data_IF_551333280443
#
_entry.id   IF_551333280443
#
_cell.length_a   1.000
_cell.length_b   1.000
_cell.length_c   1.000
_cell.angle_alpha   90.00
_cell.angle_beta   90.00
_cell.angle_gamma   90.00
#
_symmetry.space_group_name_H-M   'P 1'
#
loop_
_entity.id
_entity.type
_entity.pdbx_description
1 polymer ?
#
# COMPACT_ATOMS: atom_id res chain seq x y z
N UNK A 1 18.81 -3.97 -17.31
CA UNK A 1 17.27 -4.42 -17.30
C UNK A 1 16.56 -2.88 -16.84
N UNK A 2 15.55 -2.53 -17.56
CA UNK A 2 14.94 -1.20 -17.23
C UNK A 2 14.24 -1.33 -15.89
N UNK A 3 13.94 -0.32 -14.90
CA UNK A 3 13.97 -0.30 -13.71
C UNK A 3 12.53 -0.77 -12.88
N UNK A 4 11.42 -1.45 -12.40
CA UNK A 4 10.18 -1.86 -12.37
C UNK A 4 9.96 -0.21 -12.03
N UNK A 5 8.31 0.06 -12.39
CA UNK A 5 7.69 1.05 -11.95
C UNK A 5 7.19 0.95 -9.80
N UNK A 6 7.54 -0.37 -9.88
CA UNK A 6 6.81 -0.59 -8.41
C UNK A 6 7.15 -2.12 -8.33
N UNK A 7 7.22 -2.38 -6.88
CA UNK A 7 7.28 -3.72 -6.07
C UNK A 7 5.76 -4.46 -5.50
N UNK A 8 5.54 -5.75 -6.17
CA UNK A 8 4.41 -5.81 -4.98
C UNK A 8 4.90 -6.07 -3.70
N UNK A 9 4.54 -5.81 -2.75
CA UNK A 9 4.91 -6.10 -0.95
C UNK A 9 4.34 -7.33 -1.00
N UNK A 10 3.10 -7.41 -1.03
CA UNK A 10 1.86 -8.27 -0.50
C UNK A 10 1.22 -8.75 -1.82
N UNK A 11 0.45 -9.95 -1.93
CA UNK A 11 -0.41 -10.00 -2.58
C UNK A 11 -1.26 -11.54 -1.74
N UNK A 12 -2.36 -11.63 -1.40
CA UNK A 12 -3.10 -12.22 -0.81
C UNK A 12 -4.19 -12.25 0.03
N UNK A 13 -4.70 -12.56 0.80
CA UNK A 13 -5.83 -12.53 1.85
C UNK A 13 -6.00 -11.25 2.95
N UNK A 14 -6.96 -10.68 2.10
CA UNK A 14 -7.01 -9.28 3.55
C UNK A 14 -6.94 -10.39 5.11
N UNK A 15 -6.55 -9.56 6.41
CA UNK A 15 -6.82 -10.22 7.48
C UNK A 15 -7.97 -9.53 7.76
N UNK A 16 -8.91 -8.54 7.29
CA UNK A 16 -9.96 -7.98 7.60
C UNK A 16 -10.91 -8.91 7.44
N UNK A 17 -11.31 -9.19 5.95
CA UNK A 17 -12.50 -10.46 5.42
C UNK A 17 -12.20 -11.51 4.70
N UNK A 18 -10.49 -11.79 4.47
CA UNK A 18 -10.60 -12.86 3.72
C UNK A 18 -9.95 -12.81 2.24
N UNK A 19 -10.61 -11.58 1.89
CA UNK A 19 -10.54 -11.09 0.11
C UNK A 19 -9.63 -10.79 -0.46
N UNK A 20 -9.24 -10.89 -1.58
CA UNK A 20 -7.92 -10.64 -2.29
C UNK A 20 -7.77 -9.67 -2.38
N UNK A 21 -6.24 -8.99 -1.49
CA UNK A 21 -5.43 -8.06 -2.22
C UNK A 21 -4.54 -7.78 -2.14
N UNK A 22 -3.65 -6.73 -2.61
CA UNK A 22 -2.45 -6.30 -3.04
C UNK A 22 -1.47 -5.17 -2.62
N UNK A 23 -0.48 -5.19 -2.15
CA UNK A 23 0.39 -4.02 -1.46
C UNK A 23 1.42 -3.50 -2.35
N UNK A 24 1.39 -2.81 -2.98
CA UNK A 24 2.39 -2.02 -3.82
C UNK A 24 3.11 -0.82 -3.35
N UNK A 25 4.16 -0.76 -3.13
CA UNK A 25 5.61 -0.34 -3.25
C UNK A 25 5.67 0.70 -4.87
N UNK A 26 5.33 2.08 -4.80
CA UNK A 26 5.74 2.94 -5.97
C UNK A 26 6.33 4.21 -6.20
N UNK A 27 7.08 4.33 -7.53
CA UNK A 27 7.89 5.18 -7.39
C UNK A 27 9.45 4.97 -7.55
N UNK A 28 9.45 3.67 -7.80
CA UNK A 28 10.83 3.02 -8.20
C UNK A 28 11.85 3.69 -9.23
N UNK A 29 10.95 3.39 -10.77
CA UNK A 29 11.12 3.48 -11.73
C UNK A 29 11.35 5.03 -12.71
N UNK A 30 10.69 6.00 -11.57
CA UNK A 30 10.33 7.71 -11.36
C UNK A 30 10.90 8.41 -10.73
N UNK A 31 12.43 8.88 -10.99
CA UNK A 31 13.21 10.17 -10.46
C UNK A 31 12.36 11.33 -10.35
N UNK A 32 11.09 11.37 -9.38
CA UNK A 32 10.70 12.55 -9.08
C UNK A 32 11.39 13.94 -9.22
N UNK A 33 11.06 14.77 -9.26
CA UNK A 33 12.20 16.12 -9.63
C UNK A 33 11.71 16.94 -8.19
N UNK A 34 10.91 16.51 -7.41
CA UNK A 34 10.51 17.14 -6.31
C UNK A 34 10.88 16.68 -5.27
N UNK A 35 11.54 17.88 -4.92
CA UNK A 35 12.73 17.53 -3.64
C UNK A 35 11.61 17.42 -1.94
N UNK A 36 10.70 17.94 -2.15
CA UNK A 36 9.49 18.06 -1.26
C UNK A 36 9.32 16.36 -0.86
N UNK A 37 9.44 15.74 -1.29
CA UNK A 37 8.33 14.39 -1.55
C UNK A 37 10.04 12.97 -1.00
N UNK A 38 11.40 13.74 -1.40
CA UNK A 38 12.76 12.81 -1.21
C UNK A 38 12.22 11.40 -1.78
N UNK A 39 13.37 10.78 -1.43
CA UNK A 39 13.09 9.09 -1.97
C UNK A 39 12.72 8.15 -1.38
N UNK A 40 11.25 8.59 -1.21
CA UNK A 40 9.98 7.83 -0.74
C UNK A 40 8.98 6.79 -1.04
N UNK A 41 8.99 5.61 -0.70
CA UNK A 41 8.40 5.17 -1.31
C UNK A 41 6.80 4.80 -0.73
N UNK A 42 5.53 5.11 -1.60
CA UNK A 42 4.18 5.32 -1.07
C UNK A 42 3.80 3.59 -1.70
N UNK A 43 3.38 2.90 -0.52
CA UNK A 43 2.55 2.07 -0.20
C UNK A 43 1.43 2.19 -0.42
N UNK A 44 0.37 0.97 -1.68
CA UNK A 44 -0.72 1.70 -2.00
C UNK A 44 -1.27 -0.07 -1.90
N UNK A 45 -2.42 -0.33 -0.40
CA UNK A 45 -3.35 -1.03 -0.19
C UNK A 45 -4.33 -1.29 -1.05
N UNK A 46 -4.57 -2.08 -1.91
CA UNK A 46 -6.22 -2.28 -3.19
C UNK A 46 -6.29 -3.63 -3.39
N UNK A 47 -7.73 -3.83 -3.42
CA UNK A 47 -8.56 -5.07 -3.67
C UNK A 47 -7.58 -5.54 -5.34
N UNK A 48 -7.39 -6.55 -5.30
CA UNK A 48 -6.52 -7.27 -6.24
C UNK A 48 -7.23 -7.61 -7.90
N UNK A 49 -8.82 -7.43 -7.19
CA UNK A 49 -9.95 -8.18 -8.28
C UNK A 49 -10.69 -6.60 -8.62
N UNK A 50 -11.09 -5.49 -7.82
CA UNK A 50 -12.07 -4.99 -8.50
C UNK A 50 -11.49 -3.59 -8.46
N UNK A 51 -11.58 -2.62 -9.27
CA UNK A 51 -11.54 -1.75 -9.30
C UNK A 51 -11.79 -0.64 -8.32
N UNK A 52 -10.47 0.30 -7.88
CA UNK A 52 -10.76 1.19 -6.96
C UNK A 52 -12.43 2.01 -5.93
N UNK A 53 -12.65 2.65 -7.86
CA UNK A 53 -14.19 3.42 -7.30
C UNK A 53 -14.69 2.14 -7.14
N UNK A 54 -14.79 1.28 -7.97
CA UNK A 54 -16.23 0.27 -7.87
C UNK A 54 -16.38 -0.17 -6.66
N UNK A 55 -15.10 -0.71 -5.94
CA UNK A 55 -15.17 -1.13 -4.66
C UNK A 55 -15.43 -0.23 -3.18
N UNK A 56 -15.01 1.20 -3.44
CA UNK A 56 -15.75 2.26 -2.92
C UNK A 56 -17.23 2.23 -2.94
N UNK A 57 -17.99 2.18 -4.14
CA UNK A 57 -19.36 2.16 -4.58
C UNK A 57 -20.01 0.85 -4.20
N UNK A 58 -19.43 -0.11 -4.42
CA UNK A 58 -20.03 -1.26 -3.71
C UNK A 58 -20.17 -1.97 -2.32
N UNK A 59 -19.21 -1.11 -1.42
CA UNK A 59 -18.59 -1.11 -0.19
C UNK A 59 -17.67 -2.65 0.03
N UNK A 60 -17.40 -2.68 -1.34
CA UNK A 60 -15.79 -3.88 -1.12
C UNK A 60 -14.62 -3.44 -0.69
N UNK A 61 -14.50 -2.08 -0.52
CA UNK A 61 -12.93 -1.77 -0.10
C UNK A 61 -13.10 -1.85 1.45
N UNK A 62 -14.12 -2.09 2.25
CA UNK A 62 -13.92 -2.81 3.45
C UNK A 62 -12.78 -4.19 3.90
N UNK A 63 -12.34 -4.63 2.24
CA UNK A 63 -10.93 -5.37 3.02
C UNK A 63 -9.81 -5.23 2.57
N UNK A 64 -9.92 -2.87 1.81
CA UNK A 64 -8.67 -2.75 2.82
C UNK A 64 -9.02 -1.71 3.49
N UNK A 65 -9.96 -1.07 3.61
CA UNK A 65 -10.12 0.12 5.09
C UNK A 65 -10.75 -0.63 6.58
N UNK A 66 -11.33 -1.34 6.15
CA UNK A 66 -12.68 -1.87 7.12
C UNK A 66 -13.30 -1.02 7.59
N UNK A 67 -13.03 -0.54 9.22
CA UNK A 67 -14.41 0.38 9.19
C UNK A 67 -13.80 1.58 9.61
N UNK A 68 -13.50 2.34 8.41
CA UNK A 68 -12.40 3.55 8.82
C UNK A 68 -13.41 4.55 8.86
N UNK A 69 -13.59 5.43 9.80
CA UNK A 69 -13.74 6.87 10.16
C UNK A 69 -14.30 7.62 8.82
N UNK A 70 -12.96 7.16 8.45
CA UNK A 70 -12.77 8.86 7.28
C UNK A 70 -13.27 8.74 6.12
N UNK A 71 -13.72 7.20 6.24
CA UNK A 71 -14.89 6.91 4.58
C UNK A 71 -16.12 6.76 5.17
N UNK A 72 -16.31 6.78 6.65
CA UNK A 72 -18.22 6.99 6.91
C UNK A 72 -18.70 8.66 7.03
N UNK A 73 -17.56 9.24 7.51
CA UNK A 73 -17.66 10.37 7.11
C UNK A 73 -17.15 11.46 6.00
N UNK A 74 -16.93 10.35 4.92
CA UNK A 74 -16.56 11.04 3.40
C UNK A 74 -15.42 12.14 3.82
N UNK A 75 -14.55 12.09 4.89
CA UNK A 75 -13.73 13.16 5.20
C UNK A 75 -12.02 12.54 4.79
N UNK A 76 -12.09 11.23 3.94
CA UNK A 76 -10.97 10.93 3.42
C UNK A 76 -10.39 11.55 2.11
N UNK A 77 -9.29 12.41 2.14
CA UNK A 77 -8.71 13.38 1.57
C UNK A 77 -7.56 12.45 0.42
N UNK A 78 -7.87 11.19 0.04
CA UNK A 78 -7.16 10.51 -0.69
C UNK A 78 -7.96 10.98 -1.99
N UNK A 79 -7.67 11.39 -3.53
CA UNK A 79 -8.48 11.43 -4.41
C UNK A 79 -8.80 9.75 -4.90
N UNK A 80 -9.45 9.04 -5.06
CA UNK A 80 -9.56 7.00 -5.36
C UNK A 80 -9.49 7.85 -6.67
N UNK A 81 -9.92 8.42 -7.66
CA UNK A 81 -9.92 8.62 -8.95
C UNK A 81 -8.37 8.86 -9.49
N UNK A 82 -7.43 9.42 -8.79
CA UNK A 82 -6.12 9.28 -9.02
C UNK A 82 -5.39 8.45 -8.51
N UNK A 83 -4.39 8.50 -7.76
CA UNK A 83 -3.48 7.78 -6.73
C UNK A 83 -3.86 6.33 -6.97
N UNK A 84 -4.54 5.53 -6.11
CA UNK A 84 -5.29 4.57 -6.31
C UNK A 84 -5.63 3.63 -8.21
N UNK A 85 -6.49 4.55 -8.86
CA UNK A 85 -7.11 3.98 -9.61
C UNK A 85 -5.35 3.52 -10.66
N UNK A 86 -4.49 4.73 -11.06
CA UNK A 86 -3.72 4.41 -11.75
C UNK A 86 -2.88 3.26 -11.30
N UNK A 87 -2.68 2.96 -10.14
CA UNK A 87 -1.83 1.98 -9.71
C UNK A 87 -2.53 0.47 -9.75
N UNK A 88 -3.86 0.67 -9.57
CA UNK A 88 -4.48 -0.87 -10.04
C UNK A 88 -4.44 -1.10 -11.66
N UNK A 89 -4.79 0.16 -11.84
CA UNK A 89 -4.77 -0.03 -14.02
C UNK A 89 -3.25 -0.20 -14.04
N UNK A 90 -2.22 0.19 -13.86
CA UNK A 90 -0.67 -0.43 -13.84
C UNK A 90 -0.45 -1.87 -13.12
N UNK A 91 -1.22 -2.09 -12.41
CA UNK A 91 -0.82 -3.23 -11.69
C UNK A 91 -1.92 -4.81 -12.68
N UNK A 92 -3.05 -4.37 -12.88
CA UNK A 92 -3.87 -5.44 -14.44
C UNK A 92 -3.03 -5.29 -15.73
N UNK A 93 -1.88 -4.39 -15.85
CA UNK A 93 -0.98 -4.48 -17.00
C UNK A 93 0.60 -5.05 -16.54
N UNK A 94 -0.08 -5.71 -15.70
CA UNK A 94 1.67 -6.66 -14.74
C UNK A 94 2.72 -5.58 -15.18
N UNK A 95 2.64 -4.28 -14.72
CA UNK A 95 4.19 -3.53 -14.98
C UNK A 95 4.64 -3.07 -13.75
N UNK A 96 4.23 -4.09 -12.63
CA UNK A 96 4.93 -3.96 -11.53
C UNK A 96 5.84 -5.92 -11.03
N UNK A 97 6.83 -6.03 -10.64
CA UNK A 97 8.10 -6.98 -10.24
C UNK A 97 7.18 -7.39 -8.61
N UNK A 98 7.53 -8.72 -8.81
CA UNK A 98 7.35 -8.72 -7.03
C UNK A 98 8.35 -8.93 -6.14
N UNK A 99 8.14 -8.79 -4.80
CA UNK A 99 9.40 -8.48 -4.16
C UNK A 99 10.29 -10.29 -4.32
N UNK A 100 11.44 -10.26 -4.54
CA UNK A 100 12.09 -11.27 -4.70
C UNK A 100 13.52 -10.70 -4.28
N UNK A 101 14.72 -11.91 -4.18
CA UNK A 101 15.78 -11.08 -4.11
C UNK A 101 16.55 -10.56 -5.06
N UNK A 102 16.61 -10.53 -6.06
CA UNK A 102 16.74 -9.25 -7.37
C UNK A 102 16.10 -8.13 -7.18
N UNK A 103 15.02 -7.91 -6.81
CA UNK A 103 14.09 -6.65 -6.77
C UNK A 103 14.24 -5.76 -5.16
N UNK A 104 14.80 -6.65 -4.36
CA UNK A 104 14.79 -6.32 -2.89
C UNK A 104 15.64 -4.72 -2.79
N UNK A 105 16.67 -4.86 -3.38
CA UNK A 105 18.26 -3.44 -3.71
C UNK A 105 16.94 -2.22 -4.38
N UNK A 106 15.73 -2.44 -4.75
CA UNK A 106 15.04 -1.03 -5.02
C UNK A 106 14.27 -0.42 -3.61
N UNK A 107 13.94 -1.39 -2.55
CA UNK A 107 13.20 -1.18 -1.51
C UNK A 107 14.04 -0.48 -0.70
N UNK A 108 15.44 -1.26 -0.34
CA UNK A 108 16.87 -0.87 0.34
C UNK A 108 17.52 0.57 0.48
N UNK A 109 17.35 0.70 2.27
CA UNK A 109 17.44 2.40 2.02
C UNK A 109 16.56 3.57 1.55
N UNK A 110 15.42 3.10 1.70
CA UNK A 110 14.41 3.98 0.90
C UNK A 110 13.45 4.36 2.10
N UNK A 111 13.17 5.83 2.15
CA UNK A 111 12.22 5.84 3.27
C UNK A 111 11.11 5.20 2.59
N UNK A 112 9.78 4.88 3.58
CA UNK A 112 8.31 3.93 3.09
C UNK A 112 7.60 4.56 3.84
N UNK A 113 6.69 4.82 2.97
CA UNK A 113 5.12 4.92 3.65
C UNK A 113 4.20 4.14 3.71
N UNK A 114 3.63 3.33 4.86
CA UNK A 114 3.17 2.64 5.09
C UNK A 114 1.36 2.68 4.81
N UNK A 115 0.67 2.56 4.06
CA UNK A 115 -0.60 2.98 3.90
C UNK A 115 -0.64 4.31 3.43
N UNK A 116 -0.73 4.60 1.93
CA UNK A 116 -0.64 5.40 0.84
C UNK A 116 -2.03 5.45 0.92
N UNK A 117 -2.57 4.65 0.62
CA UNK A 117 -4.43 4.27 0.66
C UNK A 117 -4.63 2.81 1.47
N UNK A 118 -5.69 2.27 1.64
CA UNK A 118 -5.78 1.22 2.55
C UNK A 118 -5.07 1.70 4.17
N UNK A 119 -5.73 0.82 4.32
CA UNK A 119 -5.20 0.63 6.29
C UNK A 119 -4.18 -0.42 5.92
N UNK A 120 -3.15 -0.39 6.68
CA UNK A 120 -1.97 -1.11 7.33
C UNK A 120 -2.08 -2.35 7.99
N UNK A 121 -3.22 -2.51 8.60
CA UNK A 121 -3.86 -3.55 9.35
C UNK A 121 -4.92 -4.42 8.18
N UNK A 122 -4.65 -4.14 6.78
CA UNK A 122 -5.40 -5.73 5.87
C UNK A 122 -4.25 -6.47 5.78
N UNK A 123 -2.87 -5.59 5.56
CA UNK A 123 -2.04 -6.23 5.52
C UNK A 123 -1.40 -7.34 6.57
N UNK A 124 -0.62 -8.85 6.56
CA UNK A 124 -0.09 -9.47 7.36
C UNK A 124 1.43 -8.57 8.06
N UNK A 125 1.58 -8.87 9.47
CA UNK A 125 2.38 -7.79 10.31
C UNK A 125 4.01 -7.86 9.75
N UNK A 126 4.41 -9.37 9.19
CA UNK A 126 5.24 -9.56 8.92
C UNK A 126 5.91 -9.16 7.53
N UNK A 127 5.23 -8.14 6.86
CA UNK A 127 5.23 -7.58 5.61
C UNK A 127 5.85 -6.28 6.11
N UNK A 128 5.39 -5.96 7.17
CA UNK A 128 5.66 -4.64 7.41
C UNK A 128 7.27 -4.82 8.19
N UNK A 129 7.37 -5.79 8.87
CA UNK A 129 8.51 -5.81 9.93
C UNK A 129 9.67 -6.23 8.87
N UNK A 130 9.30 -6.67 7.64
CA UNK A 130 10.50 -6.94 6.99
C UNK A 130 11.03 -5.50 6.16
N UNK A 131 9.90 -4.97 5.65
CA UNK A 131 9.79 -3.92 4.88
C UNK A 131 11.06 -2.60 6.13
N UNK A 132 9.98 -3.21 7.04
CA UNK A 132 11.10 -1.91 8.22
C UNK A 132 12.19 -2.09 8.47
N UNK A 133 13.22 -3.46 8.35
CA UNK A 133 14.50 -3.59 8.63
C UNK A 133 14.73 -3.77 7.68
N UNK A 134 14.51 -3.51 6.15
CA UNK A 134 15.15 -3.01 5.19
C UNK A 134 15.17 -1.41 4.70
N UNK A 135 14.07 -0.23 5.07
CA UNK A 135 14.25 0.66 5.07
C UNK A 135 14.78 1.63 5.71
N UNK A 136 15.19 2.92 5.02
CA UNK A 136 16.18 3.43 6.06
C UNK A 136 15.13 4.73 7.33
N UNK A 137 14.07 4.40 7.13
CA UNK A 137 12.64 4.85 7.77
C UNK A 137 11.29 4.69 7.46
N UNK A 138 10.29 4.64 7.87
CA UNK A 138 9.33 4.99 7.86
C UNK A 138 8.15 5.79 8.54
N UNK A 139 7.04 5.20 7.74
CA UNK A 139 5.66 6.66 8.12
C UNK A 139 4.90 5.28 8.13
N UNK A 140 3.93 5.26 8.79
CA UNK A 140 2.83 4.52 8.67
C UNK A 140 1.12 5.40 9.36
N UNK A 141 0.28 5.06 9.06
CA UNK A 141 -1.35 5.21 9.45
C UNK A 141 -2.22 4.81 9.23
N UNK A 142 -2.39 3.56 10.77
CA UNK A 142 -3.54 2.93 10.83
C UNK A 142 -4.88 3.20 11.34
N UNK A 143 -6.30 3.80 11.22
CA UNK A 143 -7.13 3.76 11.87
C UNK A 143 -8.00 3.27 12.25
N UNK A 144 -7.49 1.47 11.91
CA UNK A 144 -7.98 0.33 12.59
C UNK A 144 -6.61 -0.45 13.75
N UNK A 145 -5.87 0.74 14.49
CA UNK A 145 -4.90 0.54 15.78
C UNK A 145 -5.79 -0.43 17.19
N UNK A 146 -7.32 0.21 17.09
CA UNK A 146 -7.63 0.01 18.11
C UNK A 146 -7.82 -1.81 17.94
N UNK A 147 -8.70 -2.02 16.83
CA UNK A 147 -9.25 -3.82 16.53
C UNK A 147 -8.42 -4.77 15.83
N UNK A 148 -7.09 -3.81 15.19
CA UNK A 148 -5.97 -4.83 14.95
C UNK A 148 -4.83 -5.00 15.43
N UNK A 149 -4.21 -5.77 15.16
CA UNK A 149 -3.17 -6.42 16.22
C UNK A 149 -1.99 -5.34 16.82
N UNK A 150 -2.26 -5.49 18.06
CA UNK A 150 -1.34 -4.44 19.22
C UNK A 150 0.21 -4.26 18.48
N UNK A 151 0.67 -4.82 18.46
CA UNK A 151 2.42 -4.98 17.65
C UNK A 151 2.08 -3.80 16.13
N UNK A 152 1.15 -3.43 15.64
CA UNK A 152 1.30 -2.75 13.76
C UNK A 152 1.60 -1.50 15.08
N UNK A 153 1.05 -1.15 16.09
CA UNK A 153 1.19 0.34 16.54
C UNK A 153 2.76 0.80 16.22
N UNK A 154 3.53 -0.39 16.17
CA UNK A 154 5.05 -0.01 16.26
C UNK A 154 5.10 1.05 14.61
N UNK A 155 4.32 0.35 13.97
CA UNK A 155 4.45 0.51 12.01
C UNK A 155 3.85 2.04 12.08
N UNK A 156 2.65 2.35 12.59
CA UNK A 156 1.88 3.02 12.60
C UNK A 156 1.52 4.25 13.26
#
# INVERSE_FOLDING_TARGET
>A
MSKPLGIIVYKGPSLLDGKPIVAIATGIGIKTSNEKIGDMLPIWILRSDIGPQLATKIGEDFSICGNCFQKHANSCYVNICHGPRWVYEAFHRDRYKNLDYDTVQYLENRYMRFGAYGDPAAVPIEIWENLAKIAKGYTGYSHQWKKCNPELKKYC
#
